data_IF_912488020237
#
_entry.id   IF_912488020237
#
_cell.length_a   1.000
_cell.length_b   1.000
_cell.length_c   1.000
_cell.angle_alpha   90.00
_cell.angle_beta   90.00
_cell.angle_gamma   90.00
#
_symmetry.space_group_name_H-M   'P 1'
#
loop_
_entity.id
_entity.type
_entity.pdbx_description
1 polymer ?
#
# COMPACT_ATOMS: atom_id res chain seq x y z
N UNK A 1 -6.05 -18.50 13.72
CA UNK A 1 -7.03 -18.22 12.79
C UNK A 1 -6.90 -18.26 11.32
N UNK A 2 -6.83 -19.29 10.62
CA UNK A 2 -6.24 -19.45 9.62
C UNK A 2 -7.03 -20.04 8.68
N UNK A 3 -8.00 -20.32 8.98
CA UNK A 3 -9.40 -21.04 8.23
C UNK A 3 -10.34 -20.15 6.77
N UNK A 4 -10.15 -19.15 6.67
CA UNK A 4 -10.92 -18.00 6.15
C UNK A 4 -10.68 -17.84 5.33
N UNK A 5 -9.42 -18.34 4.14
CA UNK A 5 -8.77 -17.56 3.71
C UNK A 5 -9.04 -18.29 2.16
N UNK A 6 -9.27 -19.84 2.74
CA UNK A 6 -10.15 -20.77 1.29
C UNK A 6 -10.97 -21.15 0.99
N UNK A 7 -12.14 -20.30 1.81
CA UNK A 7 -13.36 -20.16 1.04
C UNK A 7 -13.38 -19.43 -0.25
N UNK A 8 -12.71 -17.76 -0.09
CA UNK A 8 -13.66 -17.01 -0.65
C UNK A 8 -12.81 -16.44 -2.36
N UNK A 9 -11.70 -17.09 -2.87
CA UNK A 9 -11.04 -17.18 -3.65
C UNK A 9 -12.19 -18.33 -4.70
N UNK A 10 -12.82 -19.23 -3.57
CA UNK A 10 -13.51 -20.30 -4.68
C UNK A 10 -14.67 -20.13 -5.34
N UNK A 11 -15.89 -19.06 -4.66
CA UNK A 11 -16.91 -19.02 -5.45
C UNK A 11 -16.63 -17.44 -7.08
N UNK A 12 -15.66 -16.82 -6.48
CA UNK A 12 -15.62 -15.96 -7.60
C UNK A 12 -15.01 -17.15 -8.89
N UNK A 13 -14.35 -18.00 -8.89
CA UNK A 13 -13.69 -19.52 -9.84
C UNK A 13 -14.67 -20.11 -9.76
N UNK A 14 -15.93 -20.74 -8.90
CA UNK A 14 -16.75 -21.05 -9.35
C UNK A 14 -17.79 -20.34 -10.00
N UNK A 15 -18.03 -19.45 -10.07
CA UNK A 15 -18.79 -18.85 -11.10
C UNK A 15 -18.54 -18.81 -12.51
N UNK A 16 -17.49 -17.78 -12.33
CA UNK A 16 -16.31 -18.18 -13.76
C UNK A 16 -16.81 -19.45 -14.72
N UNK A 17 -16.71 -20.49 -13.54
CA UNK A 17 -16.80 -21.93 -14.17
C UNK A 17 -18.15 -22.49 -14.75
N UNK A 18 -19.07 -22.22 -13.57
CA UNK A 18 -20.84 -21.80 -13.72
C UNK A 18 -20.70 -21.58 -15.20
N UNK A 19 -20.19 -20.37 -15.62
CA UNK A 19 -20.45 -19.48 -16.74
C UNK A 19 -20.27 -20.27 -17.91
N UNK A 20 -18.42 -20.62 -17.93
CA UNK A 20 -17.47 -21.45 -19.13
C UNK A 20 -18.57 -22.62 -19.40
N UNK A 21 -18.69 -23.39 -18.72
CA UNK A 21 -19.59 -24.88 -18.75
C UNK A 21 -20.67 -24.51 -19.68
N UNK A 22 -21.88 -23.75 -19.21
CA UNK A 22 -22.74 -23.35 -19.79
C UNK A 22 -22.31 -22.59 -21.24
N UNK A 23 -21.64 -21.90 -21.59
CA UNK A 23 -21.17 -21.47 -22.94
C UNK A 23 -20.40 -22.68 -23.83
N UNK A 24 -20.06 -23.15 -23.38
CA UNK A 24 -19.26 -24.50 -24.14
C UNK A 24 -20.69 -25.22 -23.96
N UNK A 25 -21.39 -25.54 -23.48
CA UNK A 25 -22.57 -26.49 -23.61
C UNK A 25 -23.55 -26.03 -24.64
N UNK A 26 -24.12 -24.80 -24.64
CA UNK A 26 -24.66 -23.80 -25.77
C UNK A 26 -24.02 -23.97 -27.05
N UNK A 27 -22.66 -23.49 -27.57
CA UNK A 27 -21.97 -23.65 -28.13
C UNK A 27 -21.79 -24.62 -28.90
N UNK A 28 -21.76 -26.19 -28.09
CA UNK A 28 -21.34 -27.11 -28.56
C UNK A 28 -22.75 -27.87 -29.34
N UNK A 29 -24.40 -27.80 -28.26
CA UNK A 29 -25.85 -28.42 -28.55
C UNK A 29 -25.96 -27.28 -29.46
N UNK A 30 -26.02 -26.02 -29.68
CA UNK A 30 -26.76 -24.87 -30.54
C UNK A 30 -26.84 -25.22 -32.08
N UNK A 31 -25.86 -26.25 -32.56
CA UNK A 31 -25.80 -26.26 -34.00
C UNK A 31 -26.83 -27.79 -34.04
N UNK A 32 -26.81 -28.50 -33.06
CA UNK A 32 -27.97 -29.93 -33.33
C UNK A 32 -28.94 -29.71 -33.37
N UNK A 33 -29.89 -28.78 -32.64
CA UNK A 33 -31.15 -29.07 -32.10
C UNK A 33 -31.73 -27.78 -32.71
N UNK A 34 -32.80 -27.73 -34.27
CA UNK A 34 -33.17 -26.82 -34.75
C UNK A 34 -34.38 -25.90 -34.19
N UNK A 35 -35.29 -26.76 -33.32
CA UNK A 35 -36.51 -26.06 -32.61
C UNK A 35 -35.74 -25.00 -31.57
N UNK A 36 -34.83 -25.44 -30.75
CA UNK A 36 -34.00 -23.92 -29.68
C UNK A 36 -33.11 -23.44 -30.52
N UNK A 37 -32.88 -23.11 -31.49
CA UNK A 37 -31.58 -22.53 -32.34
C UNK A 37 -31.96 -20.93 -32.05
N UNK A 38 -33.32 -20.49 -31.91
CA UNK A 38 -33.12 -19.17 -31.61
C UNK A 38 -33.16 -18.42 -30.37
N UNK A 39 -33.75 -19.80 -28.96
CA UNK A 39 -33.22 -19.74 -27.46
C UNK A 39 -31.70 -19.13 -27.14
N UNK A 40 -31.00 -20.08 -27.68
CA UNK A 40 -29.55 -20.77 -28.20
C UNK A 40 -28.88 -19.41 -28.57
N UNK A 41 -29.23 -18.91 -29.76
CA UNK A 41 -29.07 -17.47 -30.17
C UNK A 41 -28.92 -16.59 -28.89
N UNK A 42 -29.97 -15.97 -28.50
CA UNK A 42 -30.16 -15.09 -27.48
C UNK A 42 -29.25 -15.05 -26.59
N UNK A 43 -29.34 -16.48 -26.23
CA UNK A 43 -28.30 -17.17 -25.09
C UNK A 43 -26.85 -17.12 -24.92
N UNK A 44 -26.56 -17.72 -26.13
CA UNK A 44 -25.22 -16.90 -26.93
C UNK A 44 -24.82 -15.27 -26.67
N UNK A 45 -25.74 -14.81 -27.53
CA UNK A 45 -25.36 -13.53 -27.64
C UNK A 45 -25.25 -13.00 -25.57
N UNK A 46 -26.24 -13.39 -24.79
CA UNK A 46 -26.47 -12.64 -23.64
C UNK A 46 -24.55 -12.93 -23.09
N UNK A 47 -24.43 -13.90 -23.18
CA UNK A 47 -23.11 -14.56 -22.13
C UNK A 47 -21.98 -13.86 -23.23
N UNK A 48 -21.82 -13.50 -24.29
CA UNK A 48 -20.76 -13.22 -25.06
C UNK A 48 -20.77 -11.57 -24.96
N UNK A 49 -21.68 -10.91 -24.38
CA UNK A 49 -21.72 -9.84 -23.91
C UNK A 49 -21.02 -9.93 -22.33
N UNK A 50 -20.87 -10.67 -21.53
CA UNK A 50 -20.66 -10.55 -20.21
C UNK A 50 -19.58 -11.46 -20.29
N UNK A 51 -18.87 -12.04 -21.05
CA UNK A 51 -17.44 -12.57 -21.10
C UNK A 51 -15.80 -11.52 -21.27
N UNK A 52 -16.73 -10.24 -21.11
CA UNK A 52 -15.45 -9.65 -21.03
C UNK A 52 -15.69 -9.03 -19.20
N UNK A 53 -17.04 -8.78 -18.69
CA UNK A 53 -17.08 -8.78 -17.43
C UNK A 53 -16.14 -9.55 -16.64
N UNK A 54 -16.50 -11.13 -16.41
CA UNK A 54 -16.53 -12.30 -15.78
C UNK A 54 -14.78 -11.75 -15.52
N UNK A 55 -14.18 -11.54 -16.81
CA UNK A 55 -12.79 -11.75 -16.82
C UNK A 55 -11.88 -11.09 -15.73
N UNK A 56 -12.74 -9.70 -15.98
CA UNK A 56 -12.22 -7.85 -15.24
C UNK A 56 -12.91 -8.40 -13.63
N UNK A 57 -13.77 -8.90 -13.85
CA UNK A 57 -14.60 -10.14 -11.94
C UNK A 57 -13.48 -10.46 -11.52
N UNK A 58 -12.88 -11.40 -12.18
CA UNK A 58 -12.37 -12.28 -11.94
C UNK A 58 -10.80 -11.81 -11.32
N UNK A 59 -10.06 -10.78 -11.75
CA UNK A 59 -9.32 -10.12 -12.12
C UNK A 59 -9.09 -9.21 -10.30
N UNK A 60 -10.50 -8.31 -9.93
CA UNK A 60 -10.61 -7.58 -9.45
C UNK A 60 -11.12 -8.21 -7.84
N UNK A 61 -11.70 -9.55 -7.79
CA UNK A 61 -12.12 -9.90 -6.90
C UNK A 61 -10.39 -10.73 -5.97
N UNK A 62 -9.01 -10.72 -6.80
CA UNK A 62 -8.37 -11.28 -6.17
C UNK A 62 -7.63 -9.99 -5.58
N UNK A 63 -8.04 -8.85 -5.70
CA UNK A 63 -7.72 -7.87 -4.53
C UNK A 63 -8.76 -7.51 -3.49
N UNK A 64 -10.27 -7.45 -3.72
CA UNK A 64 -10.95 -6.92 -2.64
C UNK A 64 -11.69 -7.46 -1.61
N UNK A 65 -11.52 -8.81 -1.21
CA UNK A 65 -12.12 -9.53 -0.19
C UNK A 65 -13.33 -9.39 0.33
N UNK A 66 -14.27 -9.27 -0.93
CA UNK A 66 -15.84 -9.60 -0.48
C UNK A 66 -16.25 -10.40 -0.72
N UNK A 67 -17.87 -10.34 0.31
CA UNK A 67 -18.75 -11.72 -0.11
C UNK A 67 -19.15 -12.34 -0.81
N UNK A 68 -19.70 -13.40 -0.72
CA UNK A 68 -20.00 -14.59 -1.98
C UNK A 68 -21.49 -14.75 -2.03
N UNK A 69 -22.44 -14.60 -1.14
CA UNK A 69 -23.87 -14.92 -1.20
C UNK A 69 -24.39 -13.79 -2.54
N UNK A 70 -23.72 -13.25 -2.84
CA UNK A 70 -24.55 -12.54 -3.88
C UNK A 70 -24.29 -13.27 -5.32
N UNK A 71 -23.49 -13.83 -5.85
CA UNK A 71 -23.95 -14.79 -7.03
C UNK A 71 -24.35 -16.15 -6.67
N UNK A 72 -24.69 -16.33 -5.82
CA UNK A 72 -25.44 -17.84 -5.38
C UNK A 72 -25.82 -18.51 -6.42
N UNK A 73 -27.36 -17.48 -6.03
CA UNK A 73 -28.65 -17.48 -7.11
C UNK A 73 -28.42 -17.74 -8.62
N UNK A 74 -27.28 -16.68 -8.78
CA UNK A 74 -27.36 -17.35 -10.25
C UNK A 74 -26.56 -18.42 -10.81
N UNK A 75 -25.24 -18.63 -9.93
CA UNK A 75 -24.41 -20.06 -10.20
C UNK A 75 -25.25 -20.87 -10.29
N UNK A 76 -26.52 -21.15 -9.58
CA UNK A 76 -27.91 -22.20 -9.49
C UNK A 76 -28.56 -22.55 -11.05
N UNK A 77 -28.97 -21.14 -11.03
CA UNK A 77 -29.82 -21.17 -12.18
C UNK A 77 -28.59 -21.02 -13.60
N UNK A 78 -27.32 -21.04 -13.55
CA UNK A 78 -26.49 -21.28 -14.56
C UNK A 78 -26.02 -22.79 -15.43
N UNK A 79 -26.47 -23.33 -13.54
CA UNK A 79 -25.52 -24.77 -13.83
C UNK A 79 -27.16 -25.72 -14.08
N UNK A 80 -28.08 -25.48 -13.56
CA UNK A 80 -29.60 -25.56 -14.15
C UNK A 80 -29.90 -25.42 -15.94
N UNK A 81 -29.35 -24.23 -16.03
CA UNK A 81 -29.58 -24.19 -17.95
C UNK A 81 -28.56 -25.22 -18.33
N UNK A 82 -27.43 -25.53 -17.89
CA UNK A 82 -26.11 -26.10 -18.61
C UNK A 82 -26.86 -27.86 -18.43
N UNK A 83 -27.53 -28.35 -17.69
CA UNK A 83 -28.49 -29.77 -17.35
C UNK A 83 -29.23 -29.76 -18.18
N UNK A 84 -30.44 -28.98 -18.50
CA UNK A 84 -30.91 -28.67 -19.39
C UNK A 84 -31.21 -29.07 -20.28
N UNK A 85 -30.09 -27.64 -21.18
CA UNK A 85 -29.58 -28.07 -22.64
C UNK A 85 -28.87 -29.01 -23.11
N UNK A 86 -28.52 -30.15 -21.96
CA UNK A 86 -27.61 -31.29 -21.92
C UNK A 86 -28.33 -32.37 -22.20
N UNK A 87 -29.50 -32.63 -21.12
CA UNK A 87 -30.30 -33.50 -21.91
C UNK A 87 -31.22 -33.09 -23.16
N UNK A 88 -31.51 -31.78 -23.27
CA UNK A 88 -32.14 -31.64 -24.53
C UNK A 88 -31.35 -32.01 -25.62
N UNK A 89 -30.03 -32.07 -25.27
CA UNK A 89 -29.56 -32.69 -26.72
C UNK A 89 -29.04 -34.76 -26.97
N UNK A 90 -29.49 -35.04 -26.01
CA UNK A 90 -29.26 -36.66 -26.09
C UNK A 90 -30.98 -37.62 -26.44
N UNK A 91 -31.64 -36.65 -26.50
CA UNK A 91 -33.39 -36.91 -26.97
C UNK A 91 -33.64 -36.99 -28.34
N UNK A 92 -33.64 -37.92 -29.17
CA UNK A 92 -33.51 -38.52 -30.40
C UNK A 92 -34.86 -38.23 -30.92
N UNK A 93 -36.49 -38.57 -30.13
CA UNK A 93 -37.82 -38.37 -30.60
C UNK A 93 -38.76 -38.02 -29.17
N UNK A 94 -38.88 -36.38 -29.72
CA UNK A 94 -39.47 -35.26 -29.06
C UNK A 94 -41.30 -35.39 -29.44
N UNK A 95 -42.02 -36.06 -28.44
CA UNK A 95 -43.55 -35.80 -28.04
C UNK A 95 -44.26 -34.05 -27.90
N UNK A 96 -44.75 -33.41 -28.82
CA UNK A 96 -45.10 -32.42 -28.49
C UNK A 96 -45.31 -31.56 -27.02
N UNK A 97 -46.06 -32.16 -26.05
CA UNK A 97 -46.30 -31.59 -24.84
C UNK A 97 -44.88 -31.22 -23.94
N UNK A 98 -43.58 -32.81 -24.21
CA UNK A 98 -42.71 -32.58 -23.68
C UNK A 98 -41.41 -30.98 -24.04
N UNK A 99 -41.72 -30.67 -25.66
CA UNK A 99 -41.23 -30.06 -26.16
C UNK A 99 -41.57 -28.26 -26.05
N UNK A 100 -42.66 -28.56 -25.65
CA UNK A 100 -43.21 -27.26 -25.02
C UNK A 100 -42.72 -26.89 -23.48
N UNK A 101 -42.44 -27.83 -22.82
CA UNK A 101 -41.91 -27.41 -21.31
C UNK A 101 -40.46 -27.36 -21.00
N UNK A 102 -39.71 -27.96 -22.17
CA UNK A 102 -38.60 -27.60 -22.26
C UNK A 102 -38.28 -26.36 -22.79
N UNK A 103 -39.04 -25.74 -23.80
CA UNK A 103 -39.29 -24.29 -24.66
C UNK A 103 -39.40 -23.31 -23.20
N UNK A 104 -39.88 -23.50 -22.36
CA UNK A 104 -40.83 -22.38 -21.73
C UNK A 104 -39.92 -22.34 -20.47
N UNK A 105 -39.16 -23.60 -19.82
CA UNK A 105 -38.10 -24.08 -19.04
C UNK A 105 -37.08 -22.89 -19.42
N UNK A 106 -36.44 -23.24 -20.51
CA UNK A 106 -35.12 -22.55 -21.51
C UNK A 106 -35.47 -20.86 -21.29
N UNK A 107 -36.65 -20.96 -21.84
CA UNK A 107 -37.10 -18.92 -21.94
C UNK A 107 -37.13 -18.67 -20.96
N UNK A 108 -37.79 -18.95 -19.16
CA UNK A 108 -37.77 -18.38 -18.30
C UNK A 108 -36.28 -18.25 -17.68
N UNK A 109 -35.52 -18.98 -17.98
CA UNK A 109 -33.92 -19.37 -17.79
C UNK A 109 -33.15 -18.39 -18.37
N UNK A 110 -33.77 -17.84 -19.44
CA UNK A 110 -32.68 -16.81 -20.25
C UNK A 110 -32.98 -15.73 -19.73
N UNK A 111 -34.26 -15.92 -19.42
CA UNK A 111 -35.19 -14.10 -18.67
C UNK A 111 -34.74 -14.15 -17.26
N UNK A 112 -34.49 -14.85 -16.62
CA UNK A 112 -33.61 -14.97 -15.03
C UNK A 112 -32.19 -14.18 -15.21
N UNK A 113 -31.45 -15.09 -16.36
CA UNK A 113 -30.31 -14.65 -16.58
C UNK A 113 -30.11 -12.96 -17.11
N UNK A 114 -31.01 -12.71 -17.81
CA UNK A 114 -30.96 -11.30 -18.23
C UNK A 114 -31.44 -10.72 -17.54
N UNK A 115 -32.53 -10.90 -16.53
CA UNK A 115 -32.82 -9.79 -15.18
C UNK A 115 -31.91 -9.31 -14.31
N UNK A 116 -31.08 -10.91 -14.18
CA UNK A 116 -29.71 -10.50 -12.91
C UNK A 116 -28.93 -9.47 -13.23
N UNK A 117 -28.37 -9.67 -14.88
CA UNK A 117 -27.40 -8.81 -15.14
C UNK A 117 -28.19 -7.08 -15.34
N UNK A 118 -28.98 -7.12 -15.59
CA UNK A 118 -29.41 -5.72 -15.78
C UNK A 118 -30.16 -4.99 -14.55
N UNK A 119 -30.66 -5.79 -13.81
CA UNK A 119 -31.42 -5.28 -12.70
C UNK A 119 -30.57 -5.26 -11.52
N UNK A 120 -29.71 -6.72 -11.04
CA UNK A 120 -29.07 -7.10 -10.19
C UNK A 120 -27.87 -6.11 -10.00
N UNK A 121 -27.04 -6.59 -11.00
CA UNK A 121 -25.78 -6.13 -10.97
C UNK A 121 -25.76 -4.33 -11.43
N UNK A 122 -26.84 -3.70 -11.80
CA UNK A 122 -26.84 -1.93 -11.51
C UNK A 122 -26.61 -1.43 -10.48
N UNK A 123 -27.75 -2.34 -9.70
CA UNK A 123 -28.16 -1.74 -8.38
C UNK A 123 -26.75 -2.53 -7.69
N UNK A 124 -26.44 -3.34 -7.65
CA UNK A 124 -24.76 -3.30 -6.56
C UNK A 124 -24.09 -2.28 -7.37
N UNK A 125 -23.95 -2.20 -8.47
CA UNK A 125 -22.96 -1.07 -8.94
C UNK A 125 -23.27 -0.01 -8.35
N UNK A 126 -24.34 0.60 -8.07
CA UNK A 126 -24.77 2.04 -7.37
C UNK A 126 -24.77 2.12 -6.37
N UNK A 127 -25.21 0.49 -4.85
CA UNK A 127 -24.89 0.54 -3.84
C UNK A 127 -23.72 0.53 -3.79
N UNK A 128 -22.21 0.38 -4.46
CA UNK A 128 -20.76 -0.09 -4.42
C UNK A 128 -20.08 1.12 -4.56
N UNK A 129 -20.65 2.13 -5.51
CA UNK A 129 -20.33 3.25 -6.37
C UNK A 129 -20.65 4.43 -4.79
N UNK A 130 -22.01 4.34 -4.10
CA UNK A 130 -22.07 4.57 -2.97
C UNK A 130 -21.62 4.85 -1.53
N UNK A 131 -21.20 3.00 -1.71
CA UNK A 131 -20.23 3.02 -0.70
C UNK A 131 -18.53 3.86 -0.35
N UNK A 132 -18.49 3.43 -2.15
CA UNK A 132 -17.09 4.28 -2.41
C UNK A 132 -16.99 5.34 -2.12
N UNK A 133 -17.89 6.00 -2.78
CA UNK A 133 -17.87 7.49 -2.35
C UNK A 133 -17.87 8.11 -0.99
N UNK A 134 -18.40 6.90 0.12
CA UNK A 134 -18.91 7.22 1.44
C UNK A 134 -17.27 7.16 2.50
N UNK A 135 -16.69 6.35 1.88
CA UNK A 135 -15.50 5.63 2.71
C UNK A 135 -14.55 6.97 1.80
N UNK A 136 -14.17 7.22 0.33
CA UNK A 136 -14.14 8.74 0.14
C UNK A 136 -14.03 9.83 1.33
N UNK A 137 -15.64 10.15 1.74
CA UNK A 137 -15.58 11.49 2.07
C UNK A 137 -14.99 11.07 3.41
N UNK A 138 -14.77 9.96 4.27
CA UNK A 138 -14.53 9.14 5.56
C UNK A 138 -12.93 10.06 5.63
N UNK A 139 -12.40 9.79 4.61
CA UNK A 139 -10.98 9.82 3.85
C UNK A 139 -10.58 10.97 3.81
N UNK A 140 -11.99 11.50 3.13
CA UNK A 140 -11.51 13.52 2.51
C UNK A 140 -11.81 14.36 4.02
N UNK A 141 -13.04 13.87 4.88
CA UNK A 141 -13.04 14.38 5.93
C UNK A 141 -12.02 14.62 7.33
N UNK A 142 -10.90 12.92 7.43
CA UNK A 142 -9.91 12.55 7.82
C UNK A 142 -8.77 13.44 7.36
N UNK A 143 -8.94 13.59 6.22
CA UNK A 143 -7.82 14.34 5.04
C UNK A 143 -7.82 16.22 5.22
N UNK A 144 -9.55 16.39 5.84
CA UNK A 144 -9.70 18.49 5.83
C UNK A 144 -9.66 18.44 7.55
N UNK A 145 -9.77 17.21 8.56
CA UNK A 145 -9.39 17.80 9.65
C UNK A 145 -7.23 18.59 9.49
N UNK A 146 -7.73 19.31 9.94
CA UNK A 146 -6.12 20.44 9.92
C UNK A 146 -5.40 19.27 11.27
N UNK A 147 -4.74 18.68 10.78
CA UNK A 147 -3.75 18.04 12.00
C UNK A 147 -4.24 16.75 11.42
N UNK A 148 -4.06 15.88 10.24
CA UNK A 148 -3.51 14.60 10.83
C UNK A 148 -2.70 14.33 11.82
N UNK A 149 -2.86 13.84 13.24
CA UNK A 149 -1.99 13.49 14.19
C UNK A 149 -1.01 13.67 14.25
N UNK A 150 -0.23 15.10 14.39
CA UNK A 150 1.36 14.58 13.74
C UNK A 150 2.22 14.34 15.39
N UNK A 151 1.55 12.77 15.86
CA UNK A 151 1.97 12.49 16.69
C UNK A 151 3.55 11.93 16.82
N UNK A 152 4.09 12.70 16.14
CA UNK A 152 5.45 12.67 15.23
C UNK A 152 6.02 14.15 15.59
N UNK A 153 5.85 15.17 15.95
CA UNK A 153 5.97 16.14 15.32
C UNK A 153 7.09 16.56 16.31
N UNK A 154 7.77 15.85 17.14
CA UNK A 154 9.15 16.24 18.23
C UNK A 154 10.38 16.64 16.98
N UNK A 155 10.65 17.87 16.62
CA UNK A 155 11.72 18.41 16.01
C UNK A 155 12.53 18.08 16.74
N UNK A 156 12.49 17.87 18.15
CA UNK A 156 13.35 17.85 19.36
C UNK A 156 14.15 16.72 19.29
N UNK A 157 15.52 16.81 19.55
CA UNK A 157 16.81 15.98 19.49
C UNK A 157 15.79 14.62 20.45
N UNK A 158 16.07 13.53 19.86
CA UNK A 158 15.92 11.73 21.16
C UNK A 158 16.73 11.76 21.95
N UNK A 159 15.97 11.83 22.67
CA UNK A 159 17.39 10.90 24.10
C UNK A 159 18.52 10.35 23.71
N UNK A 160 19.64 10.34 24.04
CA UNK A 160 20.64 9.45 23.59
C UNK A 160 20.34 7.99 23.87
N UNK A 161 20.96 7.01 22.94
CA UNK A 161 20.86 6.04 23.50
C UNK A 161 21.64 4.94 24.78
N UNK A 162 20.80 3.92 25.59
CA UNK A 162 21.43 4.30 26.86
C UNK A 162 22.72 3.57 26.76
N UNK A 163 22.97 2.88 25.64
CA UNK A 163 23.70 1.92 25.10
C UNK A 163 24.64 2.02 23.78
N UNK A 164 25.66 2.44 23.53
CA UNK A 164 26.53 2.87 21.84
C UNK A 164 28.13 2.39 22.13
N UNK A 165 28.50 1.77 21.11
CA UNK A 165 29.38 1.04 20.76
C UNK A 165 29.62 1.65 19.16
N UNK A 166 30.94 1.81 19.19
CA UNK A 166 32.14 1.83 17.79
C UNK A 166 31.76 3.28 17.29
N UNK A 167 31.12 4.55 17.79
CA UNK A 167 30.47 5.52 17.50
C UNK A 167 31.62 6.97 18.10
N UNK A 168 32.68 6.25 19.02
CA UNK A 168 33.54 7.29 19.35
C UNK A 168 34.15 8.02 18.82
N UNK A 169 35.05 7.36 17.43
CA UNK A 169 35.52 8.13 16.86
C UNK A 169 34.80 9.34 15.64
N UNK A 170 33.16 8.56 15.12
CA UNK A 170 32.99 9.05 14.29
C UNK A 170 32.30 10.65 15.11
N UNK A 171 31.87 10.27 16.19
CA UNK A 171 31.20 11.18 17.20
C UNK A 171 32.55 12.39 17.64
N UNK A 172 33.43 12.15 17.81
CA UNK A 172 34.40 13.29 18.26
C UNK A 172 34.77 14.03 16.61
N UNK A 173 34.48 13.28 15.64
CA UNK A 173 35.23 13.72 14.21
C UNK A 173 33.57 14.79 14.08
N UNK A 174 32.71 14.38 13.82
CA UNK A 174 31.22 15.56 13.99
C UNK A 174 31.22 16.29 15.10
N UNK A 175 31.79 16.22 16.32
CA UNK A 175 31.82 17.08 17.14
C UNK A 175 32.63 18.16 16.83
N UNK A 176 34.47 18.04 16.08
CA UNK A 176 34.93 19.16 15.78
C UNK A 176 34.31 19.48 14.51
N UNK A 177 33.35 19.07 13.85
CA UNK A 177 33.04 19.89 12.33
C UNK A 177 31.89 20.56 12.68
N UNK A 178 31.35 20.06 13.57
CA UNK A 178 29.74 20.79 13.56
C UNK A 178 30.05 22.06 14.57
N UNK A 179 30.82 22.03 16.01
CA UNK A 179 30.68 23.37 17.00
C UNK A 179 31.93 24.01 16.60
N UNK A 180 32.62 24.26 15.62
CA UNK A 180 33.95 24.53 15.49
C UNK A 180 33.73 25.89 16.74
N UNK A 181 34.50 26.05 17.85
CA UNK A 181 34.40 26.82 19.11
C UNK A 181 33.02 27.27 19.20
N UNK A 182 31.88 26.88 18.82
CA UNK A 182 30.59 27.13 19.22
C UNK A 182 29.36 26.23 19.59
N UNK A 183 29.14 26.06 20.45
CA UNK A 183 27.91 25.36 21.13
C UNK A 183 26.68 25.75 19.84
N UNK A 184 25.81 24.58 19.63
CA UNK A 184 24.72 25.11 19.08
C UNK A 184 23.52 25.16 19.53
N UNK A 185 23.05 25.98 19.84
CA UNK A 185 22.02 26.58 21.22
C UNK A 185 20.91 26.03 20.53
N UNK A 186 20.55 25.67 19.59
CA UNK A 186 18.83 25.49 18.67
C UNK A 186 19.33 24.03 17.77
N UNK A 187 18.62 23.00 18.15
CA UNK A 187 18.56 21.90 17.71
C UNK A 187 17.28 21.55 17.14
N UNK A 188 17.49 21.43 15.85
CA UNK A 188 15.80 20.61 14.96
C UNK A 188 16.23 19.51 14.36
N UNK A 189 15.51 18.25 14.98
CA UNK A 189 16.09 17.00 14.37
C UNK A 189 14.26 16.85 13.13
N UNK A 190 14.43 16.06 12.13
CA UNK A 190 13.88 15.79 11.47
C UNK A 190 13.67 14.24 10.96
N UNK A 191 13.13 13.82 11.20
CA UNK A 191 13.33 12.30 10.50
C UNK A 191 12.09 12.34 9.22
N UNK A 192 13.08 12.14 7.85
CA UNK A 192 12.39 12.68 6.54
C UNK A 192 11.94 11.32 5.64
N UNK A 193 12.60 10.19 5.62
CA UNK A 193 11.63 8.64 5.57
C UNK A 193 11.90 8.95 4.34
N UNK A 194 11.46 7.55 3.84
CA UNK A 194 11.16 7.72 1.98
C UNK A 194 9.83 8.72 1.29
N UNK A 195 8.78 9.01 2.25
CA UNK A 195 7.93 9.03 1.88
C UNK A 195 7.57 11.23 2.09
N UNK A 196 8.03 11.67 2.92
CA UNK A 196 7.49 12.75 3.53
C UNK A 196 7.89 13.92 2.22
N UNK A 197 7.21 14.75 1.78
CA UNK A 197 7.28 15.73 1.13
C UNK A 197 7.94 16.79 1.52
N UNK A 198 8.57 17.89 0.87
CA UNK A 198 9.29 18.78 1.44
C UNK A 198 8.40 19.96 2.48
N UNK A 199 7.07 20.17 1.74
CA UNK A 199 5.85 20.76 2.45
C UNK A 199 5.76 20.17 4.23
N UNK A 200 5.56 19.12 3.95
CA UNK A 200 5.07 18.30 4.99
C UNK A 200 6.45 18.94 6.13
N UNK A 201 7.43 18.60 5.72
CA UNK A 201 8.74 19.26 6.82
C UNK A 201 8.84 20.45 7.35
N UNK A 202 8.50 21.20 6.31
CA UNK A 202 8.68 22.73 6.51
C UNK A 202 7.14 23.24 7.47
N UNK A 203 6.11 22.70 6.99
CA UNK A 203 5.12 22.43 8.16
C UNK A 203 5.55 22.18 9.33
N UNK A 204 5.81 21.17 9.73
CA UNK A 204 6.72 20.49 10.96
C UNK A 204 7.86 21.42 12.00
N UNK A 205 8.44 22.05 11.04
CA UNK A 205 9.26 22.76 11.42
C UNK A 205 8.64 24.32 12.27
N UNK A 206 7.78 24.72 10.96
CA UNK A 206 7.16 26.05 11.32
C UNK A 206 5.98 25.97 12.43
N UNK A 207 5.69 24.58 12.73
CA UNK A 207 4.60 23.84 13.90
C UNK A 207 5.43 23.83 15.02
N UNK A 208 6.81 23.42 14.97
CA UNK A 208 7.83 23.14 16.35
C UNK A 208 7.91 24.54 16.59
N UNK A 209 8.44 25.47 15.85
CA UNK A 209 9.14 26.86 16.77
C UNK A 209 8.52 27.63 16.89
N UNK A 210 6.97 28.11 15.89
CA UNK A 210 6.09 28.77 16.06
C UNK A 210 4.37 28.79 16.37
N UNK A 211 4.36 27.46 17.06
CA UNK A 211 3.06 26.52 17.26
C UNK A 211 2.04 26.82 16.14
N UNK A 212 2.31 27.08 15.37
CA UNK A 212 1.09 27.34 13.81
C UNK A 212 1.88 26.80 12.72
N UNK A 213 0.90 26.32 11.90
CA UNK A 213 1.12 25.75 10.60
C UNK A 213 0.62 26.54 9.34
N UNK A 214 1.29 27.07 8.96
CA UNK A 214 0.96 27.99 7.93
C UNK A 214 0.17 27.31 6.73
N UNK A 215 -0.73 27.67 6.18
CA UNK A 215 -0.97 26.99 5.21
C UNK A 215 0.08 28.36 3.71
N UNK A 216 0.64 27.37 2.71
CA UNK A 216 1.74 27.47 1.96
C UNK A 216 1.10 27.52 0.32
N UNK A 217 1.86 28.51 -0.02
CA UNK A 217 0.79 28.69 -1.64
C UNK A 217 1.70 28.25 -2.91
N UNK A 218 3.10 27.44 -2.27
CA UNK A 218 4.14 27.02 -3.27
C UNK A 218 5.41 27.00 -2.16
N UNK A 219 6.13 25.80 -2.83
CA UNK A 219 7.34 25.31 -2.15
C UNK A 219 8.11 26.28 -2.18
N UNK A 220 8.36 27.53 -2.90
CA UNK A 220 9.48 28.70 -2.53
C UNK A 220 8.90 29.77 -1.55
N UNK A 221 7.53 29.66 -1.43
CA UNK A 221 7.04 30.32 -0.37
C UNK A 221 6.97 29.91 0.86
N UNK A 222 6.84 28.58 0.96
CA UNK A 222 6.50 27.35 2.31
C UNK A 222 8.61 28.10 2.80
N UNK A 223 9.55 27.69 1.94
CA UNK A 223 10.67 27.95 2.25
C UNK A 223 11.29 29.39 2.59
N UNK A 224 10.90 29.93 1.60
CA UNK A 224 11.20 31.62 2.12
C UNK A 224 11.00 32.08 3.97
N UNK A 225 9.37 31.60 3.89
CA UNK A 225 8.78 31.70 4.87
C UNK A 225 9.74 31.33 6.02
N UNK A 226 9.76 29.69 5.74
CA UNK A 226 11.00 29.03 7.07
C UNK A 226 12.04 29.83 7.01
N UNK A 227 12.94 30.73 6.36
CA UNK A 227 14.08 30.94 6.09
C UNK A 227 14.27 32.07 7.06
N UNK A 228 12.61 33.13 6.84
CA UNK A 228 12.40 34.20 7.80
C UNK A 228 11.95 33.55 9.42
N UNK A 229 11.45 33.39 9.72
CA UNK A 229 11.41 32.32 11.09
C UNK A 229 12.31 31.58 11.68
N UNK A 230 13.31 31.34 11.20
CA UNK A 230 15.05 31.01 11.54
C UNK A 230 15.68 31.88 11.88
N UNK A 231 15.59 32.99 10.97
CA UNK A 231 16.07 34.29 11.41
C UNK A 231 15.77 35.00 12.41
N UNK A 232 14.17 34.83 12.93
CA UNK A 232 13.58 35.76 14.36
C UNK A 232 14.36 34.77 15.34
N UNK A 233 14.47 33.91 15.40
CA UNK A 233 15.06 33.19 16.51
C UNK A 233 16.61 33.74 16.82
N UNK A 234 16.66 34.52 16.33
CA UNK A 234 17.89 35.39 16.68
C UNK A 234 19.61 35.40 16.43
N UNK A 235 20.31 35.32 17.20
CA UNK A 235 21.79 35.14 17.06
C UNK A 235 22.12 33.43 17.41
N UNK A 236 21.35 32.88 17.77
CA UNK A 236 21.77 31.64 18.62
C UNK A 236 22.12 30.92 17.66
N UNK A 237 23.51 29.91 17.07
CA UNK A 237 23.32 28.93 16.59
C UNK A 237 22.82 27.68 16.29
N UNK A 238 22.14 27.76 15.36
CA UNK A 238 21.10 26.63 14.32
C UNK A 238 22.35 25.67 14.31
N UNK A 239 21.49 24.27 14.41
CA UNK A 239 21.81 22.83 13.42
C UNK A 239 19.96 22.94 13.24
N UNK A 240 20.48 22.27 11.51
CA UNK A 240 19.01 21.37 11.52
C UNK A 240 19.84 20.04 11.04
N UNK A 241 18.84 19.26 11.26
CA UNK A 241 19.65 17.69 11.10
C UNK A 241 18.54 17.03 10.64
N UNK A 242 18.65 16.18 9.72
CA UNK A 242 17.48 15.51 8.77
C UNK A 242 18.26 13.85 8.54
N UNK A 243 17.22 13.62 8.57
CA UNK A 243 17.69 11.99 8.93
C UNK A 243 17.11 10.77 8.29
N UNK A 244 17.80 10.05 7.48
CA UNK A 244 17.41 8.85 6.86
C UNK A 244 17.35 9.89 5.62
N UNK A 245 17.51 10.73 4.97
CA UNK A 245 17.55 11.03 3.65
C UNK A 245 17.84 9.91 2.14
N UNK A 246 16.61 9.76 1.85
CA UNK A 246 16.82 8.97 0.22
C UNK A 246 17.18 9.44 -0.92
N UNK A 247 18.36 8.78 -1.64
CA UNK A 247 18.21 9.29 -2.55
C UNK A 247 17.69 9.02 -4.29
N UNK A 248 17.35 9.78 -4.88
CA UNK A 248 16.24 9.22 -5.81
C UNK A 248 14.46 10.01 -5.51
N UNK A 249 14.34 10.29 -4.36
CA UNK A 249 13.10 11.07 -4.11
C UNK A 249 12.92 12.41 -4.85
N UNK A 250 11.38 13.24 -5.55
CA UNK A 250 11.67 14.17 -5.33
C UNK A 250 12.52 15.01 -4.56
N UNK A 251 12.96 14.97 -3.55
CA UNK A 251 13.18 15.73 -2.34
C UNK A 251 14.90 16.63 -2.62
N UNK A 252 14.19 17.57 -3.00
CA UNK A 252 14.98 18.89 -3.14
C UNK A 252 15.93 19.16 -2.28
N UNK A 253 16.75 18.81 -1.57
CA UNK A 253 17.33 18.86 0.00
C UNK A 253 17.66 20.11 -0.23
N UNK A 254 18.49 20.41 -1.83
CA UNK A 254 19.12 22.24 -1.46
C UNK A 254 18.54 23.26 -1.47
N UNK A 255 17.24 23.13 -0.86
CA UNK A 255 16.27 24.64 -0.94
C UNK A 255 16.32 24.24 0.88
N UNK A 256 16.88 23.43 1.66
CA UNK A 256 17.23 23.88 2.94
C UNK A 256 18.93 23.82 2.97
N UNK A 257 19.26 24.65 2.39
CA UNK A 257 20.65 25.30 2.63
C UNK A 257 20.66 26.10 2.31
N UNK A 258 20.19 27.41 3.52
CA UNK A 258 20.23 28.59 3.63
C UNK A 258 21.75 29.16 3.93
N UNK A 259 21.76 30.04 2.99
CA UNK A 259 22.91 31.04 2.91
C UNK A 259 22.17 32.13 4.25
N UNK A 260 22.68 32.18 5.58
CA UNK A 260 22.31 32.42 6.62
C UNK A 260 23.87 32.86 7.75
N UNK A 261 24.45 33.13 8.39
CA UNK A 261 24.98 33.30 9.87
C UNK A 261 24.74 32.29 9.93
N UNK A 262 25.69 31.43 11.02
CA UNK A 262 25.02 30.75 12.44
C UNK A 262 24.07 29.78 11.81
N UNK A 263 24.10 29.12 11.07
CA UNK A 263 22.96 27.94 10.50
C UNK A 263 24.13 26.80 9.73
N UNK A 264 23.91 25.71 10.47
CA UNK A 264 24.52 24.48 10.16
C UNK A 264 23.43 23.55 9.93
N UNK A 265 23.76 22.82 8.31
CA UNK A 265 22.87 21.12 8.33
C UNK A 265 23.85 20.06 8.18
N UNK A 266 23.05 19.41 9.10
CA UNK A 266 23.32 17.72 9.13
C UNK A 266 22.71 16.87 8.52
N UNK A 267 23.30 16.15 7.54
CA UNK A 267 22.24 15.15 6.62
C UNK A 267 23.17 13.57 7.05
N UNK A 268 21.93 12.99 7.16
CA UNK A 268 22.46 11.05 7.14
C UNK A 268 21.84 10.86 6.27
N UNK A 269 22.25 10.18 5.54
CA UNK A 269 22.03 9.16 3.91
C UNK A 269 22.45 7.67 4.10
N UNK A 270 21.85 6.78 3.22
CA UNK A 270 22.47 5.66 2.91
C UNK A 270 23.40 6.06 1.48
N UNK A 271 23.47 6.85 0.90
CA UNK A 271 24.10 7.38 -0.67
C UNK A 271 24.89 8.35 -0.13
N UNK A 272 26.05 8.57 -0.75
CA UNK A 272 26.88 9.76 -1.22
C UNK A 272 26.40 10.56 -1.61
N UNK A 273 26.20 11.89 -1.34
CA UNK A 273 25.25 12.99 -2.21
C UNK A 273 26.61 14.17 -2.20
N UNK A 274 26.31 14.99 -3.34
CA UNK A 274 27.30 16.27 -3.56
C UNK A 274 26.31 17.38 -2.94
N UNK A 275 27.64 18.12 -2.62
CA UNK A 275 27.50 19.87 -2.32
C UNK A 275 27.42 19.92 -0.89
N UNK A 276 28.13 18.73 0.07
CA UNK A 276 28.36 19.43 1.60
C UNK A 276 29.62 19.95 1.17
N UNK A 277 30.59 20.89 2.57
CA UNK A 277 31.59 20.98 2.59
C UNK A 277 32.37 20.11 3.09
N UNK A 278 31.70 18.93 4.22
CA UNK A 278 32.53 17.93 4.66
C UNK A 278 31.45 16.83 4.74
N UNK A 279 32.09 15.23 4.75
CA UNK A 279 31.16 14.40 4.39
C UNK A 279 32.17 12.92 5.02
N UNK A 280 31.41 12.49 6.12
CA UNK A 280 31.63 11.32 7.08
C UNK A 280 31.33 10.15 6.11
N UNK A 281 31.84 9.27 5.78
CA UNK A 281 31.48 8.03 5.99
C UNK A 281 31.77 7.39 6.85
N UNK A 282 30.32 6.79 7.68
CA UNK A 282 30.57 5.65 8.50
C UNK A 282 30.44 4.07 7.67
N UNK A 283 31.68 4.08 8.21
CA UNK A 283 31.94 2.05 8.39
C UNK A 283 30.63 1.52 8.64
N UNK A 284 30.56 0.12 8.50
CA UNK A 284 30.10 -0.44 8.75
C UNK A 284 30.67 -1.29 10.08
N UNK A 285 29.51 -1.42 11.40
CA UNK A 285 30.35 -1.68 12.77
C UNK A 285 31.16 -3.23 12.60
N UNK A 286 31.90 -3.36 13.28
CA UNK A 286 33.27 -4.37 13.66
C UNK A 286 31.97 -5.14 14.17
N UNK A 287 32.06 -6.70 13.85
CA UNK A 287 31.78 -8.04 14.68
C UNK A 287 31.40 -7.80 15.90
N UNK A 288 32.45 -7.79 16.31
CA UNK A 288 32.83 -7.21 17.97
C UNK A 288 31.72 -6.62 18.85
N UNK A 289 31.61 -5.02 17.82
CA UNK A 289 30.30 -3.99 18.44
C UNK A 289 29.23 -4.75 17.55
N UNK A 290 28.69 -5.33 17.01
CA UNK A 290 27.94 -5.37 16.30
C UNK A 290 27.03 -7.18 17.02
N UNK A 291 28.11 -7.71 17.56
CA UNK A 291 28.00 -8.71 18.55
C UNK A 291 27.53 -8.05 20.20
N UNK A 292 27.69 -7.04 20.33
CA UNK A 292 27.60 -6.16 21.43
C UNK A 292 26.87 -5.68 22.07
N UNK A 293 26.20 -5.31 20.95
CA UNK A 293 25.11 -4.39 20.35
C UNK A 293 24.00 -5.47 20.53
N UNK A 294 23.60 -6.37 19.34
CA UNK A 294 22.82 -7.66 19.80
C UNK A 294 22.69 -7.84 20.71
N UNK A 295 23.53 -8.43 21.83
CA UNK A 295 23.35 -8.97 23.09
C UNK A 295 22.54 -8.07 23.90
N UNK A 296 23.29 -6.75 23.93
CA UNK A 296 22.35 -5.62 24.80
C UNK A 296 21.32 -6.02 24.11
N UNK A 297 20.69 -5.17 22.95
CA UNK A 297 19.41 -5.23 22.65
C UNK A 297 18.48 -6.57 22.87
N UNK A 298 18.84 -8.14 22.66
CA UNK A 298 18.00 -9.09 22.76
C UNK A 298 17.84 -9.67 24.30
N UNK A 299 18.85 -8.89 25.27
CA UNK A 299 18.47 -8.95 26.98
C UNK A 299 17.31 -7.79 27.32
N UNK A 300 16.31 -8.91 27.47
CA UNK A 300 15.33 -8.54 27.87
C UNK A 300 15.75 -7.43 29.22
N UNK A 301 14.89 -6.60 29.97
CA UNK A 301 15.52 -5.71 31.33
C UNK A 301 15.53 -6.79 32.54
N UNK A 302 15.07 -7.94 32.04
CA UNK A 302 15.31 -8.42 33.63
C UNK A 302 15.66 -10.50 33.08
N UNK A 303 16.65 -10.62 33.54
CA UNK A 303 17.56 -12.23 33.37
C UNK A 303 18.45 -12.22 32.33
N UNK A 304 20.02 -12.61 32.92
CA UNK A 304 20.69 -12.83 31.96
C UNK A 304 19.77 -14.21 30.90
N UNK A 305 19.32 -13.71 29.90
CA UNK A 305 19.16 -14.81 28.48
C UNK A 305 20.38 -14.95 28.50
N UNK A 306 20.67 -16.54 28.27
CA UNK A 306 22.32 -17.15 28.38
C UNK A 306 22.10 -17.26 26.74
N UNK A 307 22.34 -16.12 25.89
CA UNK A 307 21.78 -16.45 24.13
C UNK A 307 23.59 -17.27 23.74
N UNK A 308 23.27 -18.51 23.22
CA UNK A 308 23.85 -19.08 22.13
C UNK A 308 24.63 -17.85 21.40
N UNK A 309 26.40 -17.70 21.61
CA UNK A 309 26.79 -17.25 20.47
C UNK A 309 27.04 -17.68 19.11
N UNK A 310 26.23 -18.98 19.05
CA UNK A 310 26.41 -19.48 17.19
C UNK A 310 25.19 -18.82 17.14
N UNK A 311 24.04 -18.47 17.88
CA UNK A 311 22.93 -18.05 17.28
C UNK A 311 22.80 -16.43 17.10
N UNK A 312 23.72 -16.25 17.62
CA UNK A 312 24.12 -14.22 17.42
C UNK A 312 24.81 -14.08 16.23
N UNK A 313 25.85 -14.99 15.98
CA UNK A 313 26.78 -14.83 14.79
C UNK A 313 25.68 -15.57 13.84
N UNK A 314 24.55 -16.58 13.65
CA UNK A 314 23.69 -16.69 12.76
C UNK A 314 22.96 -15.73 12.28
N UNK A 315 22.20 -15.11 13.45
CA UNK A 315 21.55 -13.58 12.92
C UNK A 315 22.64 -12.19 12.48
N UNK A 316 23.68 -11.99 13.24
CA UNK A 316 24.30 -11.32 12.17
C UNK A 316 25.12 -11.72 10.63
N UNK A 317 25.26 -12.84 10.36
CA UNK A 317 25.30 -13.41 9.14
C UNK A 317 24.07 -13.04 8.49
N UNK A 318 22.67 -13.33 8.69
CA UNK A 318 21.81 -13.02 7.56
C UNK A 318 21.15 -11.37 7.60
N UNK A 319 21.68 -10.55 9.04
CA UNK A 319 20.85 -9.34 8.65
C UNK A 319 21.90 -8.16 8.47
N UNK A 320 23.21 -8.69 8.22
CA UNK A 320 24.44 -7.71 7.80
C UNK A 320 24.23 -7.77 6.28
N UNK A 321 23.97 -8.58 5.31
CA UNK A 321 23.26 -8.46 4.10
C UNK A 321 22.46 -8.11 3.76
N UNK A 322 21.00 -7.73 4.28
CA UNK A 322 20.15 -7.10 4.57
C UNK A 322 19.83 -5.57 4.28
N UNK A 323 21.09 -5.35 5.57
CA UNK A 323 21.56 -3.52 5.30
C UNK A 323 22.14 -3.47 4.28
N UNK A 324 22.63 -3.85 3.62
CA UNK A 324 23.94 -3.71 2.48
C UNK A 324 23.74 -3.92 1.08
N UNK A 325 22.56 -4.82 0.85
CA UNK A 325 22.31 -5.63 -0.72
C UNK A 325 20.67 -5.45 -0.97
N UNK A 326 20.15 -3.88 -1.11
CA UNK A 326 19.34 -3.65 -1.13
C UNK A 326 19.59 -2.72 -2.38
N UNK A 327 19.73 -3.11 -3.63
CA UNK A 327 19.87 -2.71 -5.10
C UNK A 327 18.78 -1.54 -5.09
N UNK A 328 18.71 0.18 -5.36
CA UNK A 328 17.64 0.87 -5.19
C UNK A 328 17.00 0.39 -6.94
N UNK A 329 15.71 -0.72 -6.36
CA UNK A 329 14.68 -0.14 -7.28
C UNK A 329 14.21 0.70 -8.01
#
# INVERSE_FOLDING_TARGET
>A
MAAAIVGRAALGAVFGKALAELYDTVKNVGSKVLMFKSILKSFKSNLDLLAPAVEEIRRLNQELDRPEEETKSLIKDMKDAEQLIRICSEIQDWNYPFQAFYVTKLTDLDKAIARFCKVHMQAQNKRDIFQILEQLKSIREEMKSPIMKIHGLSCSVPGPPDFTVGLDKPLKVLKIQLLKEKQQDKIFFVPVSKTLNLMVIVQRLFHYISGQAPEFQSDEDAFKQLRELLTKIGSNPILLILDDVWSGSEFRFEKFKFHMPNYNILETTRTKLPGFSFTYNLKPLKDDYAMMLLRHSASLQHESSNIPVEAIKKVLNFVVPLYFDIPPL
#
